data_IF_907023376718
#
_entry.id   IF_907023376718
#
_cell.length_a   1.000
_cell.length_b   1.000
_cell.length_c   1.000
_cell.angle_alpha   90.00
_cell.angle_beta   90.00
_cell.angle_gamma   90.00
#
_symmetry.space_group_name_H-M   'P 1'
#
loop_
_entity.id
_entity.type
_entity.pdbx_description
1 polymer ?
#
# COMPACT_ATOMS: atom_id res chain seq x y z
N UNK A 1 20.85 -24.17 -6.19
CA UNK A 1 20.40 -22.62 -6.83
C UNK A 1 19.91 -21.90 -5.76
N UNK A 2 20.13 -20.24 -5.42
CA UNK A 2 19.78 -19.55 -4.64
C UNK A 2 18.09 -18.96 -4.92
N UNK A 3 17.39 -19.36 -4.10
CA UNK A 3 15.78 -19.11 -4.60
C UNK A 3 15.64 -17.78 -4.58
N UNK A 4 15.31 -17.15 -5.92
CA UNK A 4 14.97 -15.79 -6.30
C UNK A 4 13.78 -15.18 -5.32
N UNK A 5 14.67 -14.16 -4.48
CA UNK A 5 13.57 -13.68 -3.39
C UNK A 5 12.85 -12.06 -4.17
N UNK A 6 11.51 -12.56 -3.57
CA UNK A 6 10.52 -11.27 -4.38
C UNK A 6 10.38 -10.57 -2.97
N UNK A 7 10.47 -9.59 -2.59
CA UNK A 7 9.45 -8.54 -1.54
C UNK A 7 8.58 -7.52 -1.91
N UNK A 8 7.30 -7.38 -1.48
CA UNK A 8 6.11 -6.95 -1.97
C UNK A 8 5.70 -6.45 -0.67
N UNK A 9 5.76 -4.69 -1.27
CA UNK A 9 5.49 -3.60 -0.75
C UNK A 9 4.17 -3.17 -1.17
N UNK A 10 3.26 -2.25 0.38
CA UNK A 10 1.88 -1.51 -0.12
C UNK A 10 0.83 -2.13 0.91
N UNK A 11 -0.31 -1.12 0.20
CA UNK A 11 -1.41 -1.09 0.91
C UNK A 11 -2.57 -1.99 0.72
N UNK A 12 -3.39 -1.88 0.63
CA UNK A 12 -5.39 -3.10 1.15
C UNK A 12 -4.92 -3.76 -0.65
N UNK A 13 -4.53 -2.28 -1.37
CA UNK A 13 -4.26 -3.27 -3.06
C UNK A 13 -3.13 -4.21 -3.11
N UNK A 14 -2.59 -4.18 -2.36
CA UNK A 14 -1.83 -5.68 -2.67
C UNK A 14 -1.86 -6.65 -1.48
N UNK A 15 -2.62 -5.93 -0.53
CA UNK A 15 -2.48 -7.07 0.20
C UNK A 15 -4.23 -8.12 -0.25
N UNK A 16 -4.79 -7.46 -0.90
CA UNK A 16 -5.88 -8.08 -1.11
C UNK A 16 -6.92 -8.91 0.15
N UNK A 17 -7.56 -7.83 1.16
CA UNK A 17 -8.28 -7.65 1.97
C UNK A 17 -9.83 -8.21 1.53
N UNK A 18 -10.14 -9.25 2.24
CA UNK A 18 -11.58 -9.87 1.69
C UNK A 18 -11.28 -11.06 0.84
N UNK A 19 -10.43 -11.15 0.16
CA UNK A 19 -9.93 -12.50 -0.48
C UNK A 19 -9.47 -13.72 0.19
N UNK A 20 -10.47 -14.67 0.10
CA UNK A 20 -9.75 -16.05 1.02
C UNK A 20 -9.20 -16.82 0.18
N UNK A 21 -8.37 -17.57 0.46
CA UNK A 21 -7.70 -17.90 1.98
C UNK A 21 -6.92 -16.57 2.80
N UNK A 22 -6.92 -16.58 3.94
CA UNK A 22 -6.06 -15.54 4.27
C UNK A 22 -4.45 -16.03 4.38
N UNK A 23 -3.43 -14.74 4.09
CA UNK A 23 -2.15 -16.03 4.09
C UNK A 23 -1.64 -16.35 5.32
N UNK A 24 -0.82 -17.30 5.37
CA UNK A 24 -0.74 -17.79 6.89
C UNK A 24 0.45 -17.10 7.43
N UNK A 25 0.37 -17.18 9.00
CA UNK A 25 1.24 -15.83 9.90
C UNK A 25 0.86 -15.16 9.73
N UNK A 26 -0.03 -13.91 8.93
CA UNK A 26 -0.14 -12.43 8.54
C UNK A 26 -0.65 -11.97 9.49
N UNK A 27 -0.68 -10.89 10.22
CA UNK A 27 -1.70 -10.46 11.45
C UNK A 27 -2.85 -10.18 10.59
N UNK A 28 -4.05 -10.46 11.22
CA UNK A 28 -5.66 -9.83 10.57
C UNK A 28 -5.89 -8.68 10.02
N UNK A 29 -5.49 -7.74 10.77
CA UNK A 29 -5.28 -6.42 10.65
C UNK A 29 -4.65 -6.41 9.01
N UNK A 30 -3.61 -6.91 8.75
CA UNK A 30 -3.10 -6.48 7.78
C UNK A 30 -3.94 -6.69 6.45
N UNK A 31 -5.00 -7.59 6.37
CA UNK A 31 -5.57 -8.55 5.51
C UNK A 31 -4.92 -9.18 4.08
N UNK A 32 -4.13 -9.66 4.75
CA UNK A 32 -3.67 -10.27 3.22
C UNK A 32 -4.00 -11.63 3.07
N UNK A 33 -3.73 -11.74 1.93
CA UNK A 33 -4.45 -12.71 0.76
C UNK A 33 -3.69 -13.64 0.66
N UNK A 34 -3.58 -14.93 0.37
CA UNK A 34 -2.77 -16.06 0.62
C UNK A 34 -3.00 -16.07 -1.47
N UNK A 35 -3.93 -15.45 -2.00
CA UNK A 35 -4.38 -15.23 -3.27
C UNK A 35 -4.32 -13.88 -3.99
N UNK A 36 -3.86 -12.96 -2.98
CA UNK A 36 -3.31 -11.98 -3.70
C UNK A 36 -2.23 -11.73 -4.75
N UNK A 37 -2.14 -10.44 -5.51
CA UNK A 37 -1.31 -10.33 -6.91
C UNK A 37 -0.24 -11.04 -6.47
N UNK A 38 0.69 -10.45 -5.24
CA UNK A 38 2.15 -10.89 -4.84
C UNK A 38 2.57 -12.59 -4.66
N UNK A 39 1.18 -13.12 -4.23
CA UNK A 39 1.50 -14.82 -4.14
C UNK A 39 1.26 -15.16 -5.43
N UNK A 40 0.70 -14.54 -6.14
CA UNK A 40 0.50 -15.28 -7.33
C UNK A 40 1.50 -14.92 -8.32
N UNK A 41 2.48 -14.09 -8.29
CA UNK A 41 3.63 -13.73 -8.75
C UNK A 41 4.45 -14.58 -8.63
N UNK A 42 4.79 -14.45 -6.93
CA UNK A 42 5.46 -15.48 -6.10
C UNK A 42 5.64 -17.18 -7.25
N UNK A 43 4.36 -17.56 -7.38
CA UNK A 43 4.14 -18.62 -7.32
C UNK A 43 4.56 -19.06 -8.83
N UNK A 44 3.96 -18.13 -9.82
CA UNK A 44 4.21 -17.96 -11.78
C UNK A 44 5.51 -18.50 -11.76
N UNK A 45 6.66 -17.15 -11.00
CA UNK A 45 7.60 -16.90 -11.28
C UNK A 45 8.37 -18.07 -10.52
N UNK A 46 8.37 -18.64 -9.32
CA UNK A 46 8.87 -19.39 -8.97
C UNK A 46 9.76 -18.70 -7.84
N UNK A 47 9.09 -17.86 -7.20
CA UNK A 47 10.39 -17.00 -6.52
C UNK A 47 9.98 -17.19 -4.61
N UNK A 48 11.16 -16.77 -3.92
CA UNK A 48 10.64 -17.17 -2.50
C UNK A 48 9.86 -15.61 -2.31
N UNK A 49 8.52 -15.53 -1.43
CA UNK A 49 7.92 -14.10 -1.29
C UNK A 49 7.86 -13.80 -0.37
N UNK A 50 8.87 -12.26 0.38
CA UNK A 50 7.91 -11.67 1.49
C UNK A 50 7.24 -10.68 1.37
N UNK A 51 6.00 -10.99 1.59
CA UNK A 51 4.79 -9.82 1.73
C UNK A 51 4.85 -9.23 3.09
N UNK A 52 4.86 -8.45 2.87
CA UNK A 52 4.94 -7.02 3.85
C UNK A 52 3.72 -6.21 3.63
N UNK A 53 2.87 -6.48 2.78
CA UNK A 53 1.56 -5.09 2.09
C UNK A 53 0.77 -5.31 3.36
N UNK A 54 0.11 -4.18 3.75
CA UNK A 54 -0.63 -3.68 5.22
C UNK A 54 -2.13 -2.34 4.82
N UNK A 55 -3.03 -3.49 4.93
CA UNK A 55 -4.05 -2.51 4.86
C UNK A 55 -4.14 -1.48 5.59
N UNK A 56 -4.17 -0.21 5.02
CA UNK A 56 -4.69 1.31 5.27
C UNK A 56 -3.00 1.50 5.35
N UNK A 57 -1.92 1.27 5.08
CA UNK A 57 -0.86 1.50 4.40
C UNK A 57 -0.40 2.68 4.29
N UNK A 58 0.47 4.16 4.06
CA UNK A 58 0.74 5.08 3.44
C UNK A 58 1.86 4.65 3.13
N UNK A 59 2.56 5.57 2.18
CA UNK A 59 4.01 6.32 2.35
C UNK A 59 4.75 5.98 3.54
N UNK A 60 4.11 6.60 4.60
CA UNK A 60 5.14 7.16 5.43
C UNK A 60 5.34 5.01 6.22
N UNK A 61 4.46 4.46 6.33
CA UNK A 61 4.32 3.09 6.88
C UNK A 61 5.33 1.98 5.85
N UNK A 62 5.55 2.65 4.91
CA UNK A 62 6.71 1.88 3.77
C UNK A 62 7.62 2.60 4.48
N UNK A 63 8.06 3.82 4.72
CA UNK A 63 9.17 4.35 5.00
C UNK A 63 9.84 4.19 6.44
N UNK A 64 9.14 4.76 7.23
CA UNK A 64 10.20 4.82 9.10
C UNK A 64 8.87 4.86 9.73
N UNK A 65 7.66 4.72 9.37
CA UNK A 65 6.56 4.15 10.60
C UNK A 65 5.77 2.94 10.89
N UNK A 66 5.60 2.36 11.99
CA UNK A 66 5.50 1.43 12.34
C UNK A 66 3.78 1.39 12.17
N UNK A 67 3.26 0.18 11.84
CA UNK A 67 1.59 -0.28 11.70
C UNK A 67 1.42 -0.97 12.87
N UNK A 68 0.58 -0.59 13.60
CA UNK A 68 0.03 -1.90 14.77
C UNK A 68 1.05 -2.94 14.77
N UNK A 69 2.22 -2.44 14.64
CA UNK A 69 3.59 -3.26 15.79
C UNK A 69 4.20 -3.87 14.67
N UNK A 70 3.84 -3.55 13.57
CA UNK A 70 4.43 -3.98 11.93
C UNK A 70 5.36 -3.19 12.11
N UNK A 71 6.94 -2.97 11.94
CA UNK A 71 7.70 -2.28 11.26
C UNK A 71 7.60 -1.69 10.31
N UNK A 72 8.55 -0.53 10.15
CA UNK A 72 7.90 -0.18 8.61
C UNK A 72 8.85 -1.20 7.23
N UNK A 73 8.08 -0.60 6.33
CA UNK A 73 8.07 -2.51 5.13
C UNK A 73 9.14 -2.58 4.30
N UNK A 74 9.85 -1.06 4.72
CA UNK A 74 11.61 -1.27 3.67
C UNK A 74 12.72 -2.27 4.88
N UNK A 75 11.76 -2.51 5.88
CA UNK A 75 12.93 -3.20 6.88
C UNK A 75 12.96 -4.50 6.37
N UNK A 76 11.65 -4.97 5.88
CA UNK A 76 12.35 -6.29 4.98
C UNK A 76 13.35 -6.60 3.77
N UNK A 77 13.57 -5.33 3.20
CA UNK A 77 15.00 -5.53 2.43
C UNK A 77 15.98 -5.26 2.51
N UNK A 78 16.66 -6.43 2.34
CA UNK A 78 18.09 -6.83 2.88
C UNK A 78 19.15 -6.84 1.58
N UNK A 79 18.62 -6.49 0.57
CA UNK A 79 20.24 -6.06 -0.53
C UNK A 79 20.03 -7.40 -1.58
N UNK A 80 19.62 -8.73 -1.21
CA UNK A 80 19.46 -9.59 -2.11
C UNK A 80 17.96 -10.17 -3.02
N UNK A 81 17.02 -8.97 -2.95
CA UNK A 81 15.93 -9.53 -3.62
C UNK A 81 16.46 -9.42 -5.36
N UNK A 82 15.57 -9.88 -5.98
CA UNK A 82 15.60 -9.81 -7.41
C UNK A 82 14.27 -9.14 -7.84
N UNK A 83 13.30 -9.46 -7.06
CA UNK A 83 12.29 -8.68 -7.45
C UNK A 83 11.21 -7.69 -6.01
N UNK A 84 10.96 -6.23 -6.59
CA UNK A 84 10.57 -5.44 -5.49
C UNK A 84 9.28 -5.20 -6.15
N UNK A 85 7.83 -5.09 -5.66
CA UNK A 85 7.02 -4.71 -5.96
C UNK A 85 6.30 -3.49 -4.88
N UNK A 86 5.62 -2.67 -5.26
CA UNK A 86 5.43 -1.46 -4.25
C UNK A 86 3.75 -0.91 -4.84
N UNK A 87 2.72 -1.11 -3.87
CA UNK A 87 1.58 -0.51 -4.36
C UNK A 87 1.03 0.52 -3.45
N UNK A 88 1.09 1.84 -3.67
CA UNK A 88 1.17 2.70 -2.18
C UNK A 88 0.62 3.91 -2.80
N UNK A 89 0.53 5.10 -1.80
CA UNK A 89 -0.16 6.47 -2.18
C UNK A 89 -1.47 6.39 -1.79
N UNK A 90 -2.70 5.57 -2.58
CA UNK A 90 -3.60 5.77 -2.22
C UNK A 90 -4.61 6.34 -0.92
N UNK A 91 -3.84 5.96 -0.02
CA UNK A 91 -4.10 6.28 1.31
C UNK A 91 -3.95 7.66 1.92
N UNK A 92 -2.76 7.79 1.23
CA UNK A 92 -1.92 9.03 1.35
C UNK A 92 -3.20 10.14 0.82
N UNK A 93 -3.68 10.17 0.25
CA UNK A 93 -4.53 10.86 -0.67
C UNK A 93 -6.12 10.67 -0.52
N UNK A 94 -6.40 9.72 0.22
CA UNK A 94 -7.56 9.92 1.26
C UNK A 94 -8.25 8.92 0.15
N UNK A 95 -7.94 8.02 -0.86
CA UNK A 95 -8.72 7.68 -1.92
C UNK A 95 -9.94 6.88 -1.88
N UNK A 96 -9.81 5.85 -0.41
CA UNK A 96 -10.82 5.25 0.12
C UNK A 96 -12.05 5.91 0.34
N UNK A 97 -11.55 7.05 1.78
CA UNK A 97 -12.64 7.48 1.70
C UNK A 97 -13.66 8.09 0.99
N UNK A 98 -12.51 9.05 -0.58
CA UNK A 98 -13.04 9.66 -1.00
C UNK A 98 -14.12 9.20 -2.16
N UNK A 99 -13.71 7.62 -2.67
CA UNK A 99 -14.56 7.34 -3.45
C UNK A 99 -16.13 6.94 -2.46
N UNK A 100 -15.92 6.57 -1.29
CA UNK A 100 -17.38 6.28 -0.29
C UNK A 100 -18.03 7.64 -0.32
N UNK A 101 -17.68 8.85 0.21
CA UNK A 101 -17.85 9.97 -0.10
C UNK A 101 -18.79 10.53 -1.96
N UNK A 102 -18.22 9.91 -2.27
CA UNK A 102 -18.36 10.46 -4.06
C UNK A 102 -19.86 9.17 -4.20
N UNK A 103 -19.91 8.37 -3.69
CA UNK A 103 -20.76 7.22 -3.80
C UNK A 103 -22.40 7.27 -2.74
N UNK A 104 -22.48 8.34 -1.72
CA UNK A 104 -23.07 8.56 -0.88
C UNK A 104 -23.98 9.40 -2.05
N UNK A 105 -25.94 9.20 -1.79
CA UNK A 105 -26.56 10.40 -2.06
C UNK A 105 -26.46 11.82 -2.07
N UNK A 106 -27.19 12.41 -2.72
CA UNK A 106 -26.55 13.91 -2.67
C UNK A 106 -27.44 14.61 -1.53
N UNK A 107 -28.14 13.85 -0.31
CA UNK A 107 -28.81 14.76 0.42
C UNK A 107 -28.04 14.28 2.05
N UNK A 108 -26.83 13.43 1.72
CA UNK A 108 -26.03 13.14 3.09
C UNK A 108 -24.87 14.53 2.76
N UNK A 109 -25.03 15.28 1.84
CA UNK A 109 -23.99 16.33 1.83
C UNK A 109 -25.09 17.86 2.42
N UNK A 110 -26.15 17.44 3.00
CA UNK A 110 -27.06 18.90 3.38
C UNK A 110 -26.88 18.21 4.64
N UNK A 111 -26.59 17.02 5.60
CA UNK A 111 -26.51 16.50 6.88
C UNK A 111 -25.20 17.55 7.58
N UNK A 112 -25.85 18.39 8.53
CA UNK A 112 -24.45 19.70 9.49
C UNK A 112 -23.40 18.64 9.97
N UNK A 113 -22.33 18.55 9.85
CA UNK A 113 -20.96 18.20 10.33
C UNK A 113 -20.79 17.02 9.81
N UNK A 114 -21.36 16.38 8.54
CA UNK A 114 -21.29 15.13 7.56
C UNK A 114 -21.02 15.66 6.70
N UNK A 115 -21.78 16.91 6.00
CA UNK A 115 -21.75 17.21 4.38
C UNK A 115 -20.57 18.35 4.83
N UNK A 116 -20.23 18.92 5.41
CA UNK A 116 -18.78 19.54 5.86
C UNK A 116 -17.95 18.69 5.02
N UNK A 117 -17.51 17.71 5.94
CA UNK A 117 -16.92 16.51 6.06
C UNK A 117 -16.68 15.97 4.29
N UNK A 118 -17.59 15.86 3.94
CA UNK A 118 -17.73 15.24 2.58
C UNK A 118 -17.23 16.14 1.72
N UNK A 119 -17.36 17.55 1.69
CA UNK A 119 -17.05 18.60 0.85
C UNK A 119 -15.80 18.84 0.82
N UNK A 120 -15.15 18.51 1.87
CA UNK A 120 -13.27 18.59 1.52
C UNK A 120 -12.93 17.32 1.85
N UNK A 121 -13.54 16.22 1.60
CA UNK A 121 -13.14 14.86 0.94
C UNK A 121 -13.35 15.28 -0.66
N UNK A 122 -14.44 15.51 -1.28
CA UNK A 122 -14.62 16.08 -2.56
C UNK A 122 -14.10 17.06 -3.38
N UNK A 123 -13.04 18.20 -2.28
CA UNK A 123 -12.27 19.43 -2.61
C UNK A 123 -11.28 19.01 -3.77
N UNK A 124 -11.75 19.37 -5.13
CA UNK A 124 -10.55 19.05 -6.00
C UNK A 124 -9.09 20.23 -5.66
N UNK A 125 -9.14 20.90 -5.08
CA UNK A 125 -7.73 21.41 -4.83
C UNK A 125 -7.33 21.21 -3.55
N UNK A 126 -7.68 20.20 -2.56
CA UNK A 126 -6.99 19.51 -0.88
C UNK A 126 -6.83 18.21 -2.16
N UNK A 127 -7.42 17.89 -3.29
CA UNK A 127 -7.02 16.85 -3.60
C UNK A 127 -5.47 16.77 -4.53
N UNK A 128 -5.59 18.00 -4.81
CA UNK A 128 -4.51 18.09 -6.06
C UNK A 128 -3.20 18.79 -5.06
N UNK A 129 -3.29 19.30 -3.84
CA UNK A 129 -2.01 19.45 -3.20
C UNK A 129 -1.91 18.16 -2.25
N UNK A 130 -2.67 16.96 -2.26
CA UNK A 130 -2.38 15.69 -1.40
C UNK A 130 -1.82 15.29 -2.72
N UNK A 131 -1.62 15.05 -3.76
CA UNK A 131 -1.39 14.45 -5.21
C UNK A 131 0.21 14.90 -5.03
N UNK A 132 0.25 16.44 -5.41
CA UNK A 132 1.74 17.49 -5.31
C UNK A 132 2.58 16.07 -3.63
N UNK A 133 1.85 16.41 -2.56
CA UNK A 133 2.65 15.55 -1.88
C UNK A 133 3.12 13.61 -1.50
N UNK A 134 2.36 13.79 -1.96
CA UNK A 134 2.40 11.37 -2.60
C UNK A 134 3.25 11.78 -3.39
N UNK A 135 3.50 12.48 -4.71
CA UNK A 135 4.45 12.56 -5.51
C UNK A 135 5.55 13.00 -4.81
N UNK A 136 6.02 13.30 -4.21
CA UNK A 136 7.47 13.16 -3.53
C UNK A 136 7.47 12.56 -2.40
N UNK A 137 6.73 12.14 -1.67
CA UNK A 137 6.77 10.54 -0.82
C UNK A 137 6.90 9.20 -1.72
N UNK A 138 6.61 9.50 -2.78
CA UNK A 138 6.92 8.10 -3.35
C UNK A 138 8.06 8.10 -4.33
N UNK A 139 8.24 9.37 -4.54
CA UNK A 139 9.96 9.62 -5.32
C UNK A 139 11.29 9.48 -4.05
N UNK A 140 10.57 9.83 -2.42
CA UNK A 140 11.37 8.80 -1.32
C UNK A 140 11.05 7.16 -1.30
N UNK A 141 10.24 6.90 -1.80
CA UNK A 141 9.70 5.16 -1.43
C UNK A 141 10.94 4.65 -2.62
N UNK A 142 10.93 4.95 -3.88
CA UNK A 142 11.98 4.73 -4.90
C UNK A 142 13.22 5.12 -4.29
N UNK A 143 13.64 6.00 -3.97
CA UNK A 143 15.07 6.39 -3.43
C UNK A 143 15.32 4.92 -2.88
N UNK A 144 14.42 5.11 -1.52
CA UNK A 144 14.83 3.81 -0.14
C UNK A 144 14.83 2.60 -0.89
N UNK A 145 14.27 2.46 -1.65
CA UNK A 145 14.20 1.02 -2.33
C UNK A 145 14.70 0.79 -3.10
N UNK A 146 15.55 1.66 -4.04
CA UNK A 146 16.56 1.48 -4.53
C UNK A 146 17.78 1.28 -4.14
N UNK A 147 17.81 2.02 -2.57
CA UNK A 147 19.28 2.26 -2.42
C UNK A 147 19.03 1.09 -1.44
N UNK A 148 17.92 0.20 -0.78
CA UNK A 148 17.79 -1.01 -0.17
C UNK A 148 18.69 -2.33 -0.79
N UNK A 149 17.53 -2.28 -1.95
CA UNK A 149 17.62 -3.44 -2.76
C UNK A 149 18.23 -2.98 -4.12
N UNK A 150 19.42 -2.79 -4.43
CA UNK A 150 19.64 -2.25 -5.36
C UNK A 150 20.20 -2.62 -6.86
N UNK A 151 19.71 -4.11 -6.50
CA UNK A 151 20.32 -5.10 -7.68
C UNK A 151 18.67 -5.65 -7.90
N UNK A 152 17.51 -5.36 -7.37
CA UNK A 152 16.30 -5.45 -7.86
C UNK A 152 15.77 -5.00 -9.24
N UNK A 153 14.77 -5.57 -9.43
CA UNK A 153 14.11 -4.85 -10.45
C UNK A 153 13.25 -4.60 -9.60
N UNK A 154 12.65 -3.49 -10.11
CA UNK A 154 11.60 -2.20 -8.47
C UNK A 154 10.17 -1.88 -9.59
N UNK A 155 9.01 -2.58 -9.53
CA UNK A 155 8.20 -2.21 -10.38
C UNK A 155 6.69 -1.62 -9.00
N UNK A 156 6.65 -0.37 -9.57
CA UNK A 156 5.42 0.68 -8.91
C UNK A 156 4.04 0.85 -9.51
#
# INVERSE_FOLDING_TARGET
MIAKRYVALGSSMAAGPGIQPRAAGSPRSAGRSARNYPHLVARSLGLELVDVTYSGATTAHVLTESQRGAPPQVDALDGTETLVTVTIGGNDVGYVPMLFAAGLPGFAQAVPFLGARLRELLDPAARDRALAEVGESLVEVGRTVRHRAPHATVLF
#
